data_IF_575405807421
#
_entry.id   IF_575405807421
#
_cell.length_a   1.000
_cell.length_b   1.000
_cell.length_c   1.000
_cell.angle_alpha   90.00
_cell.angle_beta   90.00
_cell.angle_gamma   90.00
#
_symmetry.space_group_name_H-M   'P 1'
#
loop_
_entity.id
_entity.type
_entity.pdbx_description
1 polymer ?
#
# COMPACT_ATOMS: atom_id res chain seq x y z
N UNK A 1 -4.72 5.71 10.03
CA UNK A 1 -4.75 6.58 9.81
C UNK A 1 -3.89 7.79 10.17
N UNK A 2 -3.62 7.42 11.82
CA UNK A 2 -2.54 8.46 12.37
C UNK A 2 -1.51 8.60 11.96
N UNK A 3 -0.85 7.40 11.78
CA UNK A 3 0.55 7.45 11.47
C UNK A 3 0.98 7.49 10.35
N UNK A 4 -0.24 7.38 9.17
CA UNK A 4 -0.12 8.28 7.78
C UNK A 4 0.12 9.62 7.58
N UNK A 5 -0.52 10.40 8.67
CA UNK A 5 -0.75 11.73 9.37
C UNK A 5 0.50 12.15 9.04
N UNK A 6 1.47 11.35 10.56
CA UNK A 6 2.30 11.51 11.14
C UNK A 6 3.56 11.57 9.98
N UNK A 7 3.74 10.36 9.17
CA UNK A 7 4.70 9.95 8.44
C UNK A 7 4.61 11.49 7.40
N UNK A 8 3.72 11.71 6.72
CA UNK A 8 3.58 12.91 5.99
C UNK A 8 3.96 14.79 6.64
N UNK A 9 3.56 14.49 7.98
CA UNK A 9 3.76 15.95 8.61
C UNK A 9 5.49 15.75 8.37
N UNK A 10 5.85 14.78 9.00
CA UNK A 10 7.67 14.99 9.35
C UNK A 10 8.61 14.45 7.80
N UNK A 11 8.06 13.86 6.95
CA UNK A 11 8.68 14.31 5.51
C UNK A 11 8.22 15.61 4.82
N UNK A 12 7.13 15.96 4.86
CA UNK A 12 6.71 17.16 4.24
C UNK A 12 6.88 18.33 4.76
N UNK A 13 6.99 18.73 6.06
CA UNK A 13 7.57 19.95 6.74
C UNK A 13 8.53 20.63 6.74
N UNK A 14 9.86 20.12 5.79
CA UNK A 14 10.89 20.54 6.23
C UNK A 14 11.38 20.25 7.42
N UNK A 15 11.08 19.27 8.78
CA UNK A 15 11.31 18.81 9.83
C UNK A 15 13.13 18.10 9.79
N UNK A 16 13.39 17.28 8.54
CA UNK A 16 13.98 16.31 8.48
C UNK A 16 15.95 16.79 9.43
N UNK A 17 15.71 18.02 8.78
CA UNK A 17 17.06 18.57 8.74
C UNK A 17 17.03 19.25 10.20
N UNK A 18 15.85 19.44 10.80
CA UNK A 18 16.47 19.75 11.82
C UNK A 18 16.49 18.81 12.94
N UNK A 19 15.87 17.37 12.14
CA UNK A 19 15.90 16.10 12.91
C UNK A 19 17.34 15.79 13.53
N UNK A 20 18.04 15.66 11.92
CA UNK A 20 19.39 15.49 11.46
C UNK A 20 20.38 16.13 12.15
N UNK A 21 20.13 17.68 12.91
CA UNK A 21 21.02 18.29 13.33
C UNK A 21 21.05 17.86 14.86
N UNK A 22 20.03 17.71 15.62
CA UNK A 22 20.42 17.25 16.73
C UNK A 22 19.62 15.84 16.99
N UNK A 23 19.91 14.72 16.39
CA UNK A 23 19.16 13.60 16.14
C UNK A 23 19.01 12.76 17.46
N UNK A 24 19.66 12.90 18.98
CA UNK A 24 19.98 12.27 19.98
C UNK A 24 18.91 13.39 20.74
N UNK A 25 18.30 14.16 20.40
CA UNK A 25 17.55 15.14 20.92
C UNK A 25 15.97 13.95 20.99
N UNK A 26 15.71 14.65 22.36
CA UNK A 26 14.09 13.82 22.47
C UNK A 26 13.17 14.14 22.24
N UNK A 27 13.03 15.30 21.14
CA UNK A 27 12.44 16.10 20.09
C UNK A 27 12.59 14.76 19.02
N UNK A 28 13.66 14.89 18.31
CA UNK A 28 14.20 14.22 16.72
C UNK A 28 13.17 12.99 17.22
N UNK A 29 14.17 12.64 18.25
CA UNK A 29 13.61 10.85 18.52
C UNK A 29 12.24 10.56 18.40
N UNK A 30 11.08 11.24 18.74
CA UNK A 30 10.12 11.63 18.92
C UNK A 30 9.54 11.49 17.67
N UNK A 31 9.95 12.72 16.46
CA UNK A 31 9.35 12.40 15.03
C UNK A 31 10.19 11.28 14.45
N UNK A 32 11.31 10.85 14.65
CA UNK A 32 11.60 9.82 13.76
C UNK A 32 11.09 8.75 14.18
N UNK A 33 10.44 8.11 15.43
CA UNK A 33 9.63 7.07 15.47
C UNK A 33 8.27 7.65 15.30
N UNK A 34 7.63 8.86 14.84
CA UNK A 34 5.81 9.00 14.27
C UNK A 34 6.43 8.94 13.27
N UNK A 35 7.24 9.59 12.54
CA UNK A 35 7.58 9.55 10.53
C UNK A 35 8.12 8.25 10.21
N UNK A 36 8.55 7.25 11.23
CA UNK A 36 8.99 6.28 10.20
C UNK A 36 8.06 5.12 9.55
N UNK A 37 6.87 5.22 9.73
CA UNK A 37 6.04 4.03 9.26
C UNK A 37 5.37 4.20 8.00
N UNK A 38 5.35 5.42 7.19
CA UNK A 38 5.17 5.23 5.65
C UNK A 38 4.70 3.99 4.91
N UNK A 39 6.22 3.61 5.23
CA UNK A 39 6.24 1.95 3.73
C UNK A 39 5.72 1.12 4.55
N UNK A 40 5.67 0.90 5.46
CA UNK A 40 5.13 -0.24 6.83
C UNK A 40 3.45 0.20 6.44
N UNK A 41 2.85 0.93 6.57
CA UNK A 41 1.54 1.15 6.48
C UNK A 41 1.24 0.87 5.30
N UNK A 42 1.59 0.85 3.91
CA UNK A 42 1.35 1.13 2.43
C UNK A 42 1.18 -0.34 2.30
N UNK A 43 2.38 -1.20 3.14
CA UNK A 43 2.34 -3.17 2.85
C UNK A 43 1.23 -3.45 3.48
N UNK A 44 1.25 -3.25 5.01
CA UNK A 44 -0.26 -3.53 5.60
C UNK A 44 -1.51 -2.79 4.92
N UNK A 45 -1.22 -2.18 4.33
CA UNK A 45 -2.80 -2.19 3.58
C UNK A 45 -3.02 -2.71 2.16
N UNK A 46 -1.74 -3.22 1.69
CA UNK A 46 -2.05 -4.20 0.06
C UNK A 46 -1.91 -5.62 0.80
N UNK A 47 -1.49 -5.87 1.90
CA UNK A 47 -2.06 -6.95 2.96
C UNK A 47 -3.03 -7.68 2.83
N UNK A 48 -4.01 -6.44 3.82
CA UNK A 48 -5.10 -6.77 4.01
C UNK A 48 -6.11 -6.97 2.81
N UNK A 49 -5.70 -5.82 1.86
CA UNK A 49 -6.44 -5.95 0.53
C UNK A 49 -6.39 -7.34 -0.41
N UNK A 50 -5.23 -7.55 -0.04
CA UNK A 50 -4.98 -8.71 -0.60
C UNK A 50 -5.49 -10.14 0.12
N UNK A 51 -5.65 -10.20 1.33
CA UNK A 51 -6.16 -11.64 2.13
C UNK A 51 -8.07 -11.47 1.42
N UNK A 52 -8.52 -10.40 1.84
CA UNK A 52 -9.52 -10.62 1.22
C UNK A 52 -10.19 -10.52 -0.45
N UNK A 53 -9.08 -10.29 -1.25
CA UNK A 53 -9.62 -9.94 -2.73
C UNK A 53 -8.89 -11.01 -3.40
N UNK A 54 -8.03 -11.89 -2.38
CA UNK A 54 -7.64 -13.25 -3.14
C UNK A 54 -8.95 -14.23 -3.88
N UNK A 55 -9.66 -14.11 -2.43
CA UNK A 55 -11.02 -14.86 -2.75
C UNK A 55 -12.36 -14.84 -3.24
N UNK A 56 -12.46 -13.08 -3.44
CA UNK A 56 -13.22 -12.09 -3.93
C UNK A 56 -12.90 -12.82 -5.60
N UNK A 57 -14.47 -12.32 -6.23
CA UNK A 57 -14.21 -11.98 -7.52
C UNK A 57 -14.48 -10.00 -7.86
N UNK A 58 -13.16 -10.10 -8.60
CA UNK A 58 -12.63 -8.47 -8.64
C UNK A 58 -13.85 -8.53 -10.00
N UNK A 59 -14.78 -7.13 -10.48
CA UNK A 59 -15.74 -6.76 -10.95
C UNK A 59 -14.83 -5.62 -11.40
N UNK A 60 -15.05 -5.38 -13.06
CA UNK A 60 -14.43 -3.54 -13.47
C UNK A 60 -15.65 -2.91 -12.51
N UNK A 61 -16.84 -3.03 -12.51
CA UNK A 61 -17.78 -2.29 -11.56
C UNK A 61 -16.89 -1.62 -9.97
N UNK A 62 -16.07 -2.88 -9.73
CA UNK A 62 -15.04 -2.57 -7.72
C UNK A 62 -14.32 -1.75 -8.46
N UNK A 63 -13.96 -1.53 -9.33
CA UNK A 63 -11.98 -0.78 -10.03
C UNK A 63 -12.97 0.39 -10.24
N UNK A 64 -13.71 0.30 -11.32
CA UNK A 64 -14.57 1.96 -11.75
C UNK A 64 -14.97 2.89 -10.44
N UNK A 65 -15.63 2.06 -9.52
CA UNK A 65 -16.28 2.46 -7.95
C UNK A 65 -15.29 3.42 -7.18
N UNK A 66 -14.21 2.50 -6.70
CA UNK A 66 -12.63 3.32 -6.73
C UNK A 66 -12.17 4.18 -7.30
N UNK A 67 -11.84 4.19 -8.49
CA UNK A 67 -11.70 5.15 -9.22
C UNK A 67 -12.62 6.41 -9.12
N UNK A 68 -13.89 6.57 -9.44
CA UNK A 68 -14.89 7.46 -8.64
C UNK A 68 -14.65 8.31 -7.78
N UNK A 69 -14.91 7.06 -6.44
CA UNK A 69 -14.07 7.30 -5.45
C UNK A 69 -13.04 8.50 -5.20
N UNK A 70 -12.18 7.94 -5.88
CA UNK A 70 -10.88 9.06 -5.76
C UNK A 70 -10.84 10.27 -6.47
N UNK A 71 -11.11 9.76 -7.66
CA UNK A 71 -11.28 11.56 -8.52
C UNK A 71 -11.99 12.38 -7.47
N UNK A 72 -13.39 11.77 -6.82
CA UNK A 72 -14.36 12.78 -6.20
C UNK A 72 -13.30 13.43 -4.98
N UNK A 73 -13.06 12.76 -4.20
CA UNK A 73 -12.00 13.38 -3.32
C UNK A 73 -11.18 14.35 -4.11
N UNK A 74 -10.14 13.95 -4.98
CA UNK A 74 -9.42 15.29 -5.58
C UNK A 74 -10.04 16.12 -6.05
N UNK A 75 -11.20 15.83 -6.91
CA UNK A 75 -12.39 17.30 -6.90
C UNK A 75 -12.66 18.40 -5.81
N UNK A 76 -13.10 17.65 -4.95
CA UNK A 76 -13.19 18.37 -3.35
C UNK A 76 -12.42 19.05 -3.09
N UNK A 77 -11.32 17.92 -2.91
CA UNK A 77 -10.24 19.04 -2.41
C UNK A 77 -9.74 20.28 -3.17
N UNK A 78 -9.55 19.65 -4.54
CA UNK A 78 -8.78 20.72 -5.51
C UNK A 78 -9.89 22.39 -5.54
N UNK A 79 -11.00 21.70 -5.19
CA UNK A 79 -11.81 22.93 -5.13
C UNK A 79 -11.79 23.88 -4.41
N UNK A 80 -11.66 23.04 -3.21
CA UNK A 80 -11.50 23.80 -1.87
C UNK A 80 -9.84 25.20 -1.82
N UNK A 81 -9.01 24.04 -2.77
CA UNK A 81 -7.52 25.31 -3.05
C UNK A 81 -7.67 26.06 -3.95
N UNK A 82 -8.34 25.76 -4.69
CA UNK A 82 -8.65 26.97 -5.87
C UNK A 82 -9.62 27.97 -5.06
N UNK A 83 -10.47 27.84 -4.43
CA UNK A 83 -11.07 28.86 -3.81
C UNK A 83 -10.99 29.19 -2.05
N UNK A 84 -9.47 29.09 -1.91
CA UNK A 84 -9.14 29.61 -1.02
C UNK A 84 -7.75 30.39 -1.66
N UNK A 85 -7.45 30.14 -3.01
CA UNK A 85 -6.78 30.99 -3.47
C UNK A 85 -5.05 30.60 -3.49
N UNK A 86 -5.21 29.36 -3.63
CA UNK A 86 -3.93 28.73 -2.73
C UNK A 86 -3.35 27.60 -4.42
N UNK A 87 -4.48 27.50 -5.02
CA UNK A 87 -3.50 26.93 -6.72
C UNK A 87 -4.43 28.20 -8.03
N UNK A 88 -3.80 28.51 -8.90
CA UNK A 88 -3.94 29.20 -9.76
C UNK A 88 -4.89 28.08 -10.60
N UNK A 89 -6.17 28.67 -11.49
CA UNK A 89 -7.61 28.44 -12.21
C UNK A 89 -6.30 27.70 -13.75
N UNK A 90 -5.96 26.69 -13.97
CA UNK A 90 -5.06 26.85 -15.08
C UNK A 90 -5.53 25.04 -15.54
N UNK A 91 -5.64 25.16 -16.98
CA UNK A 91 -6.27 24.26 -17.42
C UNK A 91 -5.12 22.48 -17.06
N UNK A 92 -3.72 23.11 -16.75
CA UNK A 92 -3.23 21.91 -16.58
C UNK A 92 -3.39 21.24 -15.07
N UNK A 93 -3.88 22.60 -14.00
CA UNK A 93 -4.33 22.29 -12.76
C UNK A 93 -5.69 21.40 -12.80
N UNK A 94 -6.35 21.57 -13.33
CA UNK A 94 -7.85 20.79 -14.05
C UNK A 94 -7.56 19.82 -14.11
N UNK A 95 -6.39 19.34 -15.34
CA UNK A 95 -5.90 18.05 -15.82
C UNK A 95 -5.51 17.10 -14.92
N UNK A 96 -4.41 17.71 -13.80
CA UNK A 96 -3.84 16.91 -12.85
C UNK A 96 -4.81 16.69 -11.77
N UNK A 97 -6.06 17.37 -11.31
CA UNK A 97 -6.99 17.19 -10.19
C UNK A 97 -8.21 15.93 -10.82
N UNK A 98 -8.12 15.95 -11.93
CA UNK A 98 -9.00 14.71 -12.86
C UNK A 98 -8.32 13.36 -12.97
N UNK A 99 -7.10 13.80 -12.71
CA UNK A 99 -6.18 12.81 -13.44
C UNK A 99 -5.43 11.95 -12.42
N UNK A 100 -5.85 10.52 -11.75
CA UNK A 100 -5.51 9.48 -10.84
C UNK A 100 -4.26 8.92 -11.12
N UNK A 101 -3.90 9.19 -12.32
CA UNK A 101 -2.76 8.10 -12.56
C UNK A 101 -1.76 9.35 -12.90
N UNK A 102 -1.07 10.14 -11.34
CA UNK A 102 -0.18 11.44 -11.49
C UNK A 102 1.59 10.47 -12.25
N UNK A 103 1.72 9.22 -11.49
CA UNK A 103 3.51 9.04 -12.20
C UNK A 103 3.36 7.03 -11.36
N UNK A 104 3.83 6.33 -11.86
CA UNK A 104 3.74 5.36 -11.95
C UNK A 104 5.23 4.43 -11.42
N UNK A 105 5.78 5.41 -10.82
CA UNK A 105 7.38 4.99 -10.29
C UNK A 105 7.30 5.25 -8.55
N UNK A 106 6.49 6.41 -8.08
CA UNK A 106 6.67 6.25 -6.46
C UNK A 106 5.35 6.85 -6.05
N UNK A 107 4.30 6.85 -6.67
CA UNK A 107 3.24 7.18 -6.46
C UNK A 107 2.39 5.94 -5.90
N UNK A 108 1.79 6.29 -4.87
CA UNK A 108 1.13 4.93 -3.96
C UNK A 108 0.14 4.80 -5.08
N UNK A 109 -0.52 5.68 -4.67
CA UNK A 109 -2.35 5.94 -5.66
C UNK A 109 -2.19 5.38 -6.92
N UNK A 110 -1.55 5.76 -7.91
CA UNK A 110 -1.28 5.52 -9.26
C UNK A 110 -0.71 3.64 -9.26
N UNK A 111 -0.31 3.65 -8.32
CA UNK A 111 0.47 1.75 -8.37
C UNK A 111 -0.05 1.41 -7.97
N UNK A 112 -0.89 1.82 -6.48
CA UNK A 112 -2.47 0.78 -6.28
C UNK A 112 -3.32 0.46 -7.61
N UNK A 113 -3.98 1.42 -8.42
CA UNK A 113 -4.68 1.23 -9.10
C UNK A 113 -4.67 0.18 -10.30
N UNK A 114 -2.84 0.85 -10.77
CA UNK A 114 -2.41 -0.09 -11.64
C UNK A 114 -2.65 -2.06 -11.13
N UNK A 115 -1.93 -1.72 -10.18
CA UNK A 115 -1.77 -3.50 -9.86
C UNK A 115 -3.41 -4.13 -8.93
N UNK A 116 -4.40 -2.74 -8.92
CA UNK A 116 -5.92 -3.48 -8.82
C UNK A 116 -6.59 -4.11 -9.95
N UNK A 117 -5.89 -3.72 -11.23
CA UNK A 117 -6.34 -4.52 -12.42
C UNK A 117 -5.58 -5.56 -12.75
N UNK A 118 -4.12 -5.69 -12.09
CA UNK A 118 -3.66 -7.37 -12.05
C UNK A 118 -4.07 -8.47 -11.19
N UNK A 119 -5.23 -7.77 -10.43
CA UNK A 119 -5.61 -9.27 -9.21
C UNK A 119 -6.48 -9.90 -9.60
N UNK A 120 -7.55 -9.75 -10.70
CA UNK A 120 -8.08 -11.01 -11.46
C UNK A 120 -6.94 -12.17 -12.04
N UNK A 121 -6.10 -11.35 -12.28
CA UNK A 121 -4.87 -12.68 -12.96
C UNK A 121 -4.18 -13.34 -12.26
N UNK A 122 -4.06 -12.56 -11.36
CA UNK A 122 -3.40 -13.10 -9.87
C UNK A 122 -4.09 -14.28 -9.27
N UNK A 123 -5.31 -13.90 -9.08
CA UNK A 123 -6.21 -14.96 -8.84
C UNK A 123 -6.21 -15.92 -9.36
N UNK A 124 -6.59 -16.28 -10.83
CA UNK A 124 -6.40 -17.61 -11.57
C UNK A 124 -5.22 -18.34 -11.92
N UNK A 125 -3.67 -17.02 -11.79
CA UNK A 125 -2.78 -17.78 -11.43
C UNK A 125 -2.60 -18.63 -10.45
N UNK A 126 -2.85 -17.77 -8.89
CA UNK A 126 -2.73 -18.44 -7.63
C UNK A 126 -3.93 -19.54 -7.29
N UNK A 127 -5.23 -19.28 -8.29
CA UNK A 127 -5.62 -20.83 -8.29
C UNK A 127 -4.98 -21.80 -9.30
N UNK A 128 -4.50 -21.59 -9.87
CA UNK A 128 -3.85 -22.79 -10.90
C UNK A 128 -2.86 -23.39 -10.81
N UNK A 129 -1.86 -22.87 -9.35
CA UNK A 129 -0.66 -23.44 -9.09
C UNK A 129 -0.65 -24.21 -8.18
N UNK A 130 0.26 -25.25 -7.75
CA UNK A 130 -0.06 -26.12 -6.50
C UNK A 130 0.60 -25.20 -5.14
N UNK A 131 0.15 -25.96 -4.07
CA UNK A 131 0.75 -24.97 -3.02
C UNK A 131 2.19 -24.84 -2.77
N UNK A 132 2.59 -26.06 -2.93
CA UNK A 132 4.41 -26.04 -2.93
C UNK A 132 5.05 -24.85 -3.95
N UNK A 133 4.34 -24.79 -5.11
CA UNK A 133 4.48 -23.55 -6.63
C UNK A 133 4.08 -22.21 -5.64
N UNK A 134 3.26 -21.90 -5.37
CA UNK A 134 2.97 -20.90 -4.43
C UNK A 134 3.95 -20.61 -3.23
N UNK A 135 4.11 -21.31 -2.58
CA UNK A 135 5.43 -21.25 -1.36
C UNK A 135 6.56 -20.81 -1.59
N UNK A 136 6.43 -21.67 -3.13
CA UNK A 136 8.02 -21.08 -3.49
C UNK A 136 8.23 -19.90 -4.82
N UNK A 137 7.08 -19.16 -5.29
CA UNK A 137 6.90 -17.99 -5.64
C UNK A 137 6.85 -16.88 -4.64
N UNK A 138 6.22 -17.16 -3.51
CA UNK A 138 6.26 -16.24 -2.21
C UNK A 138 7.57 -15.88 -1.84
N UNK A 139 8.48 -16.82 -1.49
CA UNK A 139 9.77 -17.07 -1.10
C UNK A 139 10.76 -16.41 -2.14
N UNK A 140 10.40 -17.05 -3.73
CA UNK A 140 11.17 -16.18 -4.34
C UNK A 140 11.27 -14.69 -4.64
N UNK A 141 9.71 -14.10 -4.74
CA UNK A 141 9.65 -12.69 -4.84
C UNK A 141 10.10 -11.73 -3.51
N UNK A 142 10.02 -12.50 -2.35
CA UNK A 142 10.35 -11.86 -1.25
C UNK A 142 11.92 -12.12 -0.94
N UNK A 143 12.38 -12.88 -1.47
CA UNK A 143 14.03 -13.03 -1.85
C UNK A 143 14.88 -12.19 -2.50
N UNK A 144 14.26 -11.73 -3.80
CA UNK A 144 14.48 -10.96 -4.93
C UNK A 144 14.36 -9.31 -4.32
N UNK A 145 13.39 -8.84 -3.52
CA UNK A 145 13.81 -7.48 -3.22
C UNK A 145 14.27 -7.11 -1.90
N UNK A 146 14.32 -8.32 -1.20
CA UNK A 146 15.28 -8.60 0.73
C UNK A 146 16.63 -8.64 0.37
N UNK A 147 16.80 -10.57 -0.10
CA UNK A 147 18.25 -10.62 -0.11
C UNK A 147 19.06 -10.00 -1.43
N UNK A 148 18.54 -10.46 -2.47
CA UNK A 148 18.83 -9.29 -3.91
C UNK A 148 19.47 -7.86 -3.51
N UNK A 149 18.45 -7.39 -3.18
CA UNK A 149 18.42 -6.07 -2.87
C UNK A 149 19.01 -5.27 -2.05
N UNK A 150 19.48 -6.06 -1.02
CA UNK A 150 20.71 -5.86 0.17
C UNK A 150 21.69 -5.94 -0.49
N UNK A 151 22.16 -6.42 -1.50
CA UNK A 151 23.22 -6.24 -2.03
C UNK A 151 23.88 -5.10 -2.60
N UNK A 152 25.10 -4.85 -2.37
CA UNK A 152 25.53 -3.59 -2.67
C UNK A 152 25.78 -3.77 -4.04
N UNK A 153 25.90 -4.85 -4.50
CA UNK A 153 26.64 -5.08 -5.71
C UNK A 153 25.82 -4.91 -6.93
N UNK A 154 24.49 -5.38 -6.64
CA UNK A 154 23.41 -5.64 -7.23
C UNK A 154 22.76 -5.01 -7.42
N UNK A 155 22.46 -3.97 -8.62
CA UNK A 155 21.28 -3.29 -8.21
C UNK A 155 19.81 -4.14 -8.62
N UNK A 156 19.21 -3.87 -7.75
CA UNK A 156 17.67 -4.21 -8.26
C UNK A 156 16.06 -2.85 -8.36
N UNK A 157 15.55 -2.82 -8.90
CA UNK A 157 14.91 -1.46 -9.04
C UNK A 157 13.76 -1.92 -8.38
N UNK A 158 13.47 -0.78 -7.50
CA UNK A 158 12.46 -1.06 -6.70
C UNK A 158 11.00 -0.29 -7.58
N UNK A 159 9.88 -0.82 -7.96
CA UNK A 159 8.45 -0.80 -8.36
C UNK A 159 7.65 -1.38 -7.46
N UNK A 160 6.49 -0.05 -6.95
CA UNK A 160 5.32 -0.97 -6.10
C UNK A 160 4.46 -1.51 -6.82
N UNK A 161 4.13 -2.00 -8.29
CA UNK A 161 3.69 -2.73 -8.89
C UNK A 161 3.85 -4.10 -8.58
N UNK A 162 4.91 -4.53 -8.52
CA UNK A 162 6.01 -5.29 -8.70
C UNK A 162 6.22 -6.28 -7.16
N UNK A 163 6.22 -4.85 -6.61
CA UNK A 163 5.88 -5.39 -4.76
C UNK A 163 5.08 -5.92 -4.20
N UNK A 164 3.90 -4.91 -4.52
CA UNK A 164 2.68 -5.07 -4.46
C UNK A 164 2.06 -6.78 -4.75
N UNK A 165 2.39 -6.79 -5.95
CA UNK A 165 1.89 -8.23 -6.73
C UNK A 165 3.00 -9.32 -5.70
N UNK A 166 4.07 -9.38 -5.26
CA UNK A 166 4.93 -10.12 -4.18
C UNK A 166 4.00 -9.71 -3.09
N UNK A 167 3.34 -9.08 -2.53
CA UNK A 167 2.79 -8.78 -1.52
C UNK A 167 1.53 -9.92 -1.13
N UNK A 168 0.84 -9.82 -2.79
CA UNK A 168 -0.23 -9.81 -2.73
C UNK A 168 -0.17 -11.67 -3.03
N UNK A 169 0.65 -12.54 -3.30
CA UNK A 169 0.88 -13.88 -3.22
C UNK A 169 1.42 -14.52 -1.82
N UNK A 170 2.21 -13.36 -1.16
CA UNK A 170 2.24 -13.88 0.30
C UNK A 170 1.21 -14.24 0.82
N UNK A 171 0.31 -12.69 1.13
CA UNK A 171 -0.54 -12.35 2.01
C UNK A 171 -2.12 -14.01 1.63
N UNK A 172 -1.97 -14.06 0.14
CA UNK A 172 -3.06 -14.99 -0.79
C UNK A 172 -2.47 -16.43 -0.16
N UNK A 173 -1.16 -16.68 0.24
CA UNK A 173 -0.77 -18.39 0.57
C UNK A 173 -1.11 -18.34 2.23
N UNK A 174 -1.33 -17.10 3.29
CA UNK A 174 -2.06 -17.31 4.45
C UNK A 174 -3.57 -17.12 4.14
N UNK A 175 -3.97 -16.70 3.27
CA UNK A 175 -5.84 -17.02 2.99
C UNK A 175 -5.95 -18.34 2.50
N UNK A 176 -5.42 -18.83 1.92
CA UNK A 176 -5.60 -20.61 1.11
C UNK A 176 -5.22 -21.48 1.94
N UNK A 177 -4.16 -21.32 2.72
CA UNK A 177 -3.41 -22.60 3.23
C UNK A 177 -3.65 -22.70 5.12
N UNK A 178 -3.57 -21.29 5.64
CA UNK A 178 -3.91 -20.82 7.01
C UNK A 178 -2.69 -20.73 7.74
N UNK A 179 -2.20 -20.28 7.94
CA UNK A 179 -1.01 -20.26 9.25
C UNK A 179 -1.32 -20.40 10.76
N UNK A 180 -2.56 -19.64 10.90
CA UNK A 180 -3.16 -19.39 11.96
C UNK A 180 -4.84 -19.89 12.52
N UNK A 181 -5.02 -20.70 11.94
CA UNK A 181 -6.23 -21.63 12.15
C UNK A 181 -7.16 -22.26 13.00
N UNK A 182 -5.87 -22.46 14.01
CA UNK A 182 -6.14 -23.23 15.51
C UNK A 182 -6.75 -21.97 16.51
N UNK A 183 -6.80 -20.90 16.04
CA UNK A 183 -7.23 -19.65 17.11
C UNK A 183 -8.50 -19.48 16.76
N UNK A 184 -9.40 -20.54 17.20
CA UNK A 184 -10.75 -20.84 17.59
C UNK A 184 -10.91 -19.21 18.25
N UNK A 185 -12.46 -18.55 17.08
CA UNK A 185 -13.45 -17.92 17.56
C UNK A 185 -13.61 -17.49 18.59
N UNK A 186 -13.75 -18.49 19.98
CA UNK A 186 -13.98 -18.51 20.88
C UNK A 186 -13.12 -17.83 22.04
N UNK A 187 -11.41 -17.45 21.68
CA UNK A 187 -10.99 -16.73 22.88
C UNK A 187 -11.60 -15.43 22.40
N UNK A 188 -12.18 -14.72 20.86
CA UNK A 188 -12.22 -13.39 21.27
C UNK A 188 -13.91 -13.05 21.85
N UNK A 189 -14.62 -14.70 21.91
CA UNK A 189 -15.85 -14.22 21.38
C UNK A 189 -16.53 -14.88 22.76
N UNK A 190 -15.85 -14.50 23.84
CA UNK A 190 -16.80 -14.32 25.00
C UNK A 190 -18.02 -14.92 25.65
N UNK A 191 -18.86 -16.08 25.22
CA UNK A 191 -20.12 -16.06 25.36
C UNK A 191 -20.08 -17.65 25.39
N UNK A 192 -20.25 -18.46 26.28
CA UNK A 192 -20.29 -19.74 26.72
C UNK A 192 -22.14 -19.76 26.48
N UNK A 193 -21.66 -20.36 25.18
CA UNK A 193 -23.31 -21.10 25.44
C UNK A 193 -23.68 -21.53 26.30
N UNK A 194 -24.77 -21.16 26.88
CA UNK A 194 -25.95 -21.70 27.49
C UNK A 194 -26.92 -22.62 26.35
#
# INVERSE_FOLDING_TARGET
MMMIVMHHYVVNSGLLSEMCAAPTSFKSIYLFLMGMWGKTIINCFVLITGYFMCTSRITLHKFVKLLFQLVFYNLGIGLIFLLSGKMPITLMNIVNILNPIQSVDTGFVSCFLLFYLFIPFLNRLLQGISKQQHLFLGCLGIGIYTVIGTNPVIHVAFNYITWFSVLYVVIAYIRFYGIFREQSVTFWGGLPSF
#
